data_IF_417202153013
#
_entry.id   IF_417202153013
#
_cell.length_a   1.000
_cell.length_b   1.000
_cell.length_c   1.000
_cell.angle_alpha   90.00
_cell.angle_beta   90.00
_cell.angle_gamma   90.00
#
_symmetry.space_group_name_H-M   'P 1'
#
loop_
_entity.id
_entity.type
_entity.pdbx_description
1 polymer ?
#
# COMPACT_ATOMS: atom_id res chain seq x y z
N UNK A 1 -3.82 12.69 -9.35
CA UNK A 1 -3.02 12.51 -8.26
C UNK A 1 -2.26 13.35 -7.44
N UNK A 2 -2.60 13.95 -6.17
CA UNK A 2 -1.13 14.54 -5.59
C UNK A 2 -0.16 14.03 -5.37
N UNK A 3 0.91 15.59 -5.45
CA UNK A 3 2.14 14.99 -5.47
C UNK A 3 3.10 14.37 -4.36
N UNK A 4 1.96 13.90 -3.52
CA UNK A 4 1.99 13.40 -1.87
C UNK A 4 1.94 11.53 -2.20
N UNK A 5 0.92 10.68 -3.21
CA UNK A 5 1.30 10.00 -3.71
C UNK A 5 2.37 9.46 -4.46
N UNK A 6 2.94 10.33 -4.78
CA UNK A 6 4.32 9.69 -5.70
C UNK A 6 5.66 10.17 -4.94
N UNK A 7 5.80 10.02 -3.70
CA UNK A 7 7.02 10.14 -2.57
C UNK A 7 7.41 8.86 -2.68
N UNK A 8 8.32 8.38 -2.48
CA UNK A 8 9.16 6.57 -2.20
C UNK A 8 9.41 6.29 -1.12
N UNK A 9 8.31 6.74 -0.15
CA UNK A 9 7.87 6.13 0.43
C UNK A 9 5.63 6.37 1.21
N UNK A 10 5.27 6.42 -0.03
CA UNK A 10 3.73 6.43 0.17
C UNK A 10 3.73 5.16 0.04
N UNK A 11 2.95 4.41 0.69
CA UNK A 11 2.17 3.07 0.70
C UNK A 11 0.54 2.99 0.42
N UNK A 12 0.16 2.04 -0.07
CA UNK A 12 -1.03 2.04 -0.52
C UNK A 12 -2.37 2.47 0.58
N UNK A 13 -1.63 1.84 1.54
CA UNK A 13 -2.30 2.31 2.90
C UNK A 13 -2.72 4.06 2.97
N UNK A 14 -1.25 4.26 2.96
CA UNK A 14 -1.90 6.18 2.64
C UNK A 14 -2.22 6.69 1.45
N UNK A 15 -2.57 5.97 0.82
CA UNK A 15 -3.47 6.90 -0.36
C UNK A 15 -4.95 6.20 -0.15
N UNK A 16 -4.83 4.98 0.31
CA UNK A 16 -6.33 4.33 0.81
C UNK A 16 -6.63 5.84 1.95
N UNK A 17 -6.03 6.29 2.86
CA UNK A 17 -6.09 7.43 3.86
C UNK A 17 -6.34 8.46 3.24
N UNK A 18 -5.49 8.72 2.29
CA UNK A 18 -5.82 10.41 1.44
C UNK A 18 -7.18 9.92 1.16
N UNK A 19 -7.84 9.33 0.43
CA UNK A 19 -8.69 8.90 -0.65
C UNK A 19 -10.20 8.69 0.50
N UNK A 20 -10.14 8.37 1.59
CA UNK A 20 -10.90 8.33 2.68
C UNK A 20 -11.25 9.41 3.32
N UNK A 21 -9.89 10.17 3.55
CA UNK A 21 -10.28 11.13 3.88
C UNK A 21 -10.87 12.31 3.00
N UNK A 22 -10.49 12.26 1.51
CA UNK A 22 -11.66 13.27 0.81
C UNK A 22 -13.45 12.74 0.55
N UNK A 23 -13.54 11.61 0.91
CA UNK A 23 -15.18 11.00 1.37
C UNK A 23 -15.44 12.31 2.08
N UNK A 24 -14.95 12.05 2.94
CA UNK A 24 -15.04 12.99 4.45
C UNK A 24 -15.23 14.17 4.67
N UNK A 25 -14.64 14.73 3.65
CA UNK A 25 -14.24 16.44 3.28
C UNK A 25 -15.69 17.47 2.97
N UNK A 26 -16.07 17.98 4.12
CA UNK A 26 -17.51 18.92 3.93
C UNK A 26 -17.22 19.72 2.48
N UNK A 27 -16.36 20.55 2.21
CA UNK A 27 -16.08 21.02 1.30
C UNK A 27 -16.12 20.61 0.13
N UNK A 28 -16.14 19.13 -0.11
CA UNK A 28 -16.39 18.52 -1.51
C UNK A 28 -17.81 17.72 -1.83
N UNK A 29 -18.30 18.18 -0.77
CA UNK A 29 -20.18 17.39 -1.02
C UNK A 29 -20.97 17.81 -1.70
N UNK A 30 -21.00 19.06 -2.61
CA UNK A 30 -21.28 19.36 -3.94
C UNK A 30 -20.85 18.51 -5.41
N UNK A 31 -19.91 18.19 -5.04
CA UNK A 31 -19.10 16.98 -6.27
C UNK A 31 -19.17 15.44 -5.62
N UNK A 32 -19.51 15.00 -4.38
CA UNK A 32 -19.64 13.92 -4.06
C UNK A 32 -19.87 12.97 -5.09
N UNK A 33 -20.88 12.73 -6.14
CA UNK A 33 -20.80 11.87 -7.28
C UNK A 33 -19.64 12.02 -8.20
N UNK A 34 -18.84 12.83 -8.06
CA UNK A 34 -18.07 12.71 -8.94
C UNK A 34 -16.62 12.15 -8.33
N UNK A 35 -16.23 12.17 -6.81
CA UNK A 35 -15.41 11.52 -5.76
C UNK A 35 -15.76 10.66 -6.09
N UNK A 36 -16.99 10.03 -5.55
CA UNK A 36 -17.45 8.50 -5.50
C UNK A 36 -16.87 7.71 -6.54
N UNK A 37 -17.08 8.34 -7.64
CA UNK A 37 -16.49 7.48 -9.15
C UNK A 37 -15.34 7.40 -8.95
N UNK A 38 -14.44 8.59 -8.91
CA UNK A 38 -12.99 8.57 -8.61
C UNK A 38 -12.49 7.45 -7.45
N UNK A 39 -13.24 7.40 -6.14
CA UNK A 39 -12.99 6.82 -5.47
C UNK A 39 -12.91 5.15 -6.34
N UNK A 40 -14.15 5.13 -6.50
CA UNK A 40 -14.62 3.88 -7.19
C UNK A 40 -13.47 3.22 -8.33
N UNK A 41 -12.86 3.88 -9.24
CA UNK A 41 -11.67 3.64 -10.35
C UNK A 41 -10.76 3.45 -9.70
N UNK A 42 -10.12 4.90 -8.43
CA UNK A 42 -8.87 4.75 -7.85
C UNK A 42 -8.27 3.33 -6.92
N UNK A 43 -9.83 3.07 -6.35
CA UNK A 43 -9.82 2.33 -5.01
C UNK A 43 -10.03 0.90 -5.18
N UNK A 44 -9.09 -0.20 -4.76
CA UNK A 44 -9.11 -1.41 -5.25
C UNK A 44 -9.10 -1.74 -3.75
N UNK A 45 -9.77 -3.65 -3.63
CA UNK A 45 -10.05 -4.12 -2.30
C UNK A 45 -8.58 -4.59 -2.02
N UNK A 46 -7.42 -4.51 -2.54
CA UNK A 46 -5.99 -4.54 -1.97
C UNK A 46 -5.35 -3.41 -1.36
N UNK A 47 -6.07 -2.03 -1.83
CA UNK A 47 -5.70 -1.05 -0.97
C UNK A 47 -6.38 -0.84 0.38
N UNK A 48 -7.47 -1.26 0.37
CA UNK A 48 -8.39 -1.12 1.76
C UNK A 48 -7.74 -2.23 2.43
N UNK A 49 -7.14 -3.35 1.87
CA UNK A 49 -6.54 -4.24 2.62
C UNK A 49 -5.24 -3.80 3.66
N UNK A 50 -4.10 -3.33 2.39
CA UNK A 50 -3.13 -2.70 3.05
C UNK A 50 -3.55 -1.38 4.13
N UNK A 51 -4.69 -0.80 4.51
CA UNK A 51 -4.97 0.52 5.08
C UNK A 51 -5.32 -0.71 6.43
N UNK A 52 -6.42 -1.53 6.32
CA UNK A 52 -6.64 -2.21 7.46
C UNK A 52 -5.37 -2.86 7.96
N UNK A 53 -4.45 -3.78 7.63
CA UNK A 53 -3.22 -4.23 7.85
C UNK A 53 -2.29 -3.52 8.33
N UNK A 54 -2.62 -2.05 8.38
CA UNK A 54 -1.49 -1.18 8.29
C UNK A 54 -1.72 -0.66 10.13
N UNK A 55 -0.44 -0.27 10.47
CA UNK A 55 -0.34 -0.12 11.78
C UNK A 55 -0.81 0.83 12.70
N UNK A 56 -0.64 2.21 11.52
CA UNK A 56 -0.96 3.24 11.80
C UNK A 56 -2.81 3.97 11.93
N UNK A 57 -2.80 3.40 10.78
CA UNK A 57 -4.26 3.22 10.02
C UNK A 57 -5.74 2.51 10.68
N UNK A 58 -5.12 0.82 10.77
CA UNK A 58 -5.96 -0.06 11.26
C UNK A 58 -7.62 -0.34 10.91
N UNK A 59 -7.58 0.36 9.73
CA UNK A 59 -9.43 0.84 9.14
C UNK A 59 -9.99 1.68 9.73
N UNK A 60 -9.60 3.06 10.16
CA UNK A 60 -10.31 3.24 11.56
C UNK A 60 -11.82 4.15 10.47
N UNK A 61 -11.26 4.79 9.24
CA UNK A 61 -12.13 5.61 7.76
C UNK A 61 -12.84 4.55 7.26
N UNK A 62 -12.92 3.51 7.74
CA UNK A 62 -13.82 2.23 6.73
C UNK A 62 -15.12 2.10 6.58
N UNK A 63 -15.93 1.88 5.98
CA UNK A 63 -17.71 1.73 6.24
C UNK A 63 -17.69 0.08 6.37
N UNK A 64 -18.76 -0.01 7.16
CA UNK A 64 -19.46 -1.19 7.24
C UNK A 64 -19.59 -2.10 6.13
N UNK A 65 -19.99 -1.94 4.92
CA UNK A 65 -19.78 -1.79 3.37
C UNK A 65 -18.63 -2.12 3.18
N UNK A 66 -17.91 -1.41 3.06
CA UNK A 66 -15.77 -1.58 2.77
C UNK A 66 -15.22 -3.26 3.47
N UNK A 67 -15.55 -3.11 4.93
CA UNK A 67 -15.38 -4.39 5.63
C UNK A 67 -15.96 -5.37 5.02
N UNK A 68 -17.45 -5.70 4.65
CA UNK A 68 -18.04 -6.75 4.62
C UNK A 68 -17.52 -7.12 3.00
N UNK A 69 -17.29 -6.57 1.74
CA UNK A 69 -16.72 -6.34 0.53
C UNK A 69 -15.53 -6.90 0.93
N UNK A 70 -14.42 -6.52 2.00
CA UNK A 70 -12.88 -7.16 2.09
C UNK A 70 -12.96 -8.83 2.86
N UNK A 71 -14.12 -8.65 3.47
CA UNK A 71 -13.97 -9.78 4.07
C UNK A 71 -14.68 -10.99 2.85
N UNK A 72 -15.19 -11.31 2.35
CA UNK A 72 -16.18 -11.55 1.18
C UNK A 72 -14.66 -11.74 0.05
N UNK A 73 -14.14 -10.84 0.02
CA UNK A 73 -12.93 -10.35 -1.22
C UNK A 73 -11.57 -11.88 -0.73
N UNK A 74 -11.23 -11.69 0.94
CA UNK A 74 -10.49 -12.34 1.24
C UNK A 74 -10.77 -13.91 1.14
N UNK A 75 -12.41 -14.28 1.52
CA UNK A 75 -12.58 -15.80 1.24
C UNK A 75 -12.40 -16.43 0.10
N UNK A 76 -12.54 -15.53 -0.38
CA UNK A 76 -12.93 -16.18 -2.32
C UNK A 76 -11.36 -16.09 -3.13
N UNK A 77 -10.33 -15.19 -2.12
CA UNK A 77 -9.09 -15.16 -2.71
C UNK A 77 -8.30 -16.33 -1.77
N UNK A 78 -8.77 -17.12 -0.57
CA UNK A 78 -8.51 -18.25 0.07
C UNK A 78 -9.10 -18.42 1.19
N UNK A 79 -9.96 -19.05 1.84
CA UNK A 79 -10.93 -19.60 2.33
C UNK A 79 -9.99 -19.41 3.63
N UNK A 80 -9.01 -19.52 4.24
CA UNK A 80 -8.23 -19.69 5.72
C UNK A 80 -7.87 -18.09 5.79
N UNK A 81 -7.87 -17.41 4.84
CA UNK A 81 -7.52 -15.91 5.31
C UNK A 81 -8.59 -15.29 6.01
N UNK A 82 -9.80 -15.52 6.22
CA UNK A 82 -10.85 -15.08 6.94
C UNK A 82 -10.04 -15.43 7.96
N UNK A 83 -10.16 -16.41 8.38
CA UNK A 83 -9.21 -16.64 9.96
C UNK A 83 -8.20 -16.30 10.75
N UNK A 84 -7.10 -16.21 9.29
CA UNK A 84 -6.35 -15.11 9.58
C UNK A 84 -6.30 -14.10 9.91
N UNK A 85 -7.29 -12.84 8.93
CA UNK A 85 -7.41 -12.00 9.58
C UNK A 85 -8.53 -11.81 10.63
N UNK A 86 -9.37 -12.37 10.86
CA UNK A 86 -10.10 -12.32 12.14
C UNK A 86 -8.84 -12.50 13.33
N UNK A 87 -8.34 -13.20 13.11
CA UNK A 87 -7.14 -13.65 14.25
C UNK A 87 -6.01 -12.55 14.72
N UNK A 88 -5.86 -11.80 13.02
CA UNK A 88 -4.89 -10.53 13.38
C UNK A 88 -5.71 -9.44 13.77
N UNK A 89 -6.81 -9.40 13.49
CA UNK A 89 -7.82 -7.95 14.28
C UNK A 89 -8.30 -8.13 15.61
N UNK A 90 -8.37 -9.50 15.85
CA UNK A 90 -8.58 -9.70 17.65
C UNK A 90 -7.22 -9.61 18.19
N UNK A 91 -6.09 -10.08 18.01
CA UNK A 91 -4.70 -10.07 18.67
C UNK A 91 -4.42 -8.24 18.91
N UNK A 92 -5.03 -7.91 20.05
CA UNK A 92 -4.18 -6.80 20.41
C UNK A 92 -3.14 -6.57 20.93
N UNK A 93 -1.99 -6.28 19.83
CA UNK A 93 -0.46 -5.53 20.60
C UNK A 93 -0.72 -4.28 20.81
N UNK A 94 0.07 -4.52 22.44
CA UNK A 94 0.00 -2.95 23.23
C UNK A 94 0.51 -2.10 22.28
N UNK A 95 -0.27 -0.92 22.25
CA UNK A 95 -0.57 0.32 21.44
C UNK A 95 1.27 0.54 21.24
N UNK A 96 1.79 0.98 22.47
CA UNK A 96 3.21 1.18 22.55
C UNK A 96 4.05 0.09 21.61
N UNK A 97 4.02 -0.93 20.95
CA UNK A 97 4.96 -1.60 20.31
C UNK A 97 4.16 -0.94 18.62
N UNK A 98 3.22 -0.48 18.15
CA UNK A 98 2.91 0.24 17.20
C UNK A 98 3.32 1.01 16.65
N UNK A 99 3.59 1.92 17.88
CA UNK A 99 4.29 3.59 18.20
C UNK A 99 5.60 3.86 17.45
N UNK A 100 6.69 2.94 17.00
CA UNK A 100 8.09 3.30 16.83
C UNK A 100 7.78 3.68 15.20
N UNK A 101 8.53 4.76 14.98
CA UNK A 101 7.44 5.53 13.59
C UNK A 101 8.58 5.36 12.34
N UNK A 102 9.51 4.70 12.33
CA UNK A 102 10.40 4.59 11.20
C UNK A 102 9.79 3.41 10.25
N UNK A 103 9.93 3.79 8.71
CA UNK A 103 8.80 3.04 7.82
C UNK A 103 10.04 1.55 7.50
N UNK A 104 11.38 1.30 8.28
CA UNK A 104 11.75 -0.24 8.53
C UNK A 104 11.07 -0.61 9.49
N UNK A 105 10.09 -0.07 10.42
CA UNK A 105 10.09 -0.86 11.92
C UNK A 105 8.78 -1.38 11.14
N UNK A 106 7.62 -0.59 10.18
CA UNK A 106 6.08 -0.99 9.95
C UNK A 106 6.60 -2.68 9.51
N UNK A 107 7.38 -2.96 8.27
CA UNK A 107 8.10 -4.26 8.05
C UNK A 107 8.13 -5.34 9.16
N UNK A 108 8.63 -5.10 10.36
CA UNK A 108 9.28 -6.09 11.20
C UNK A 108 7.78 -5.75 12.43
N UNK A 109 7.39 -4.97 12.57
CA UNK A 109 6.15 -5.11 13.54
C UNK A 109 4.92 -5.89 12.61
N UNK A 110 4.53 -5.72 11.30
CA UNK A 110 3.79 -6.41 10.62
C UNK A 110 4.01 -8.13 11.37
N UNK A 111 5.19 -8.06 11.04
CA UNK A 111 5.53 -9.80 10.58
C UNK A 111 5.70 -10.08 12.18
N UNK A 112 6.04 -9.39 12.95
CA UNK A 112 5.88 -9.71 14.59
C UNK A 112 4.56 -9.99 14.83
N UNK A 113 3.65 -8.97 14.46
CA UNK A 113 2.44 -9.27 14.34
C UNK A 113 1.56 -10.13 13.89
N UNK A 114 1.80 -10.87 12.79
CA UNK A 114 1.47 -11.98 12.01
C UNK A 114 1.87 -13.36 12.94
N UNK A 115 3.03 -13.21 13.44
CA UNK A 115 3.70 -14.61 14.05
C UNK A 115 3.04 -14.65 15.34
N UNK A 116 3.05 -13.52 16.15
CA UNK A 116 2.31 -13.30 17.67
C UNK A 116 1.04 -13.69 17.72
N UNK A 117 0.26 -13.58 16.30
CA UNK A 117 -1.23 -14.07 16.42
C UNK A 117 -1.50 -14.61 15.64
N UNK A 118 -0.67 -16.15 15.37
CA UNK A 118 -0.50 -17.41 14.83
C UNK A 118 -1.36 -17.62 13.33
N UNK A 119 -0.97 -16.20 12.20
CA UNK A 119 -1.47 -16.19 11.13
C UNK A 119 -1.00 -17.27 10.31
N UNK A 120 -1.35 -17.34 9.32
CA UNK A 120 -1.11 -18.33 7.99
C UNK A 120 -0.03 -17.87 7.66
N UNK A 121 1.49 -18.41 7.23
CA UNK A 121 2.61 -17.83 6.18
C UNK A 121 1.98 -16.98 5.06
N UNK A 122 0.81 -17.95 4.15
CA UNK A 122 0.40 -17.08 2.96
C UNK A 122 -0.18 -15.80 3.01
N UNK A 123 -0.60 -15.85 4.43
CA UNK A 123 -1.35 -14.15 4.59
C UNK A 123 -0.93 -13.25 5.12
N UNK A 124 0.64 -13.98 5.58
CA UNK A 124 1.24 -13.28 5.98
C UNK A 124 2.61 -12.34 5.04
N UNK A 125 2.47 -12.67 4.21
CA UNK A 125 3.35 -13.15 2.56
C UNK A 125 2.23 -12.03 1.99
N UNK A 126 0.90 -11.90 2.00
CA UNK A 126 0.22 -11.18 1.28
C UNK A 126 0.03 -9.59 1.94
N UNK A 127 0.04 -10.09 3.45
CA UNK A 127 0.12 -8.76 4.07
C UNK A 127 1.18 -7.85 3.68
N UNK A 128 2.58 -8.46 4.10
CA UNK A 128 3.75 -7.56 3.70
C UNK A 128 4.02 -7.24 2.23
N UNK A 129 3.62 -7.95 1.30
CA UNK A 129 3.36 -7.55 -0.12
C UNK A 129 2.43 -5.81 0.00
N UNK A 130 1.18 -6.25 0.26
CA UNK A 130 0.18 -5.06 0.20
C UNK A 130 1.00 -4.04 0.96
N UNK A 131 1.34 -4.31 2.12
CA UNK A 131 2.01 -3.25 2.78
C UNK A 131 3.16 -2.21 2.62
N UNK A 132 3.92 -3.20 1.63
CA UNK A 132 5.32 -2.57 1.32
C UNK A 132 5.18 -2.34 -0.20
N UNK A 133 3.78 -2.26 -1.02
CA UNK A 133 4.07 -1.75 -2.42
C UNK A 133 3.54 0.20 -2.46
N UNK A 134 4.45 0.70 -3.21
CA UNK A 134 3.90 1.80 -3.59
C UNK A 134 2.85 1.99 -4.12
N UNK A 135 2.46 3.35 -3.72
CA UNK A 135 1.12 3.98 -4.02
C UNK A 135 1.19 4.53 -5.52
N UNK A 136 2.31 4.90 -5.84
CA UNK A 136 1.95 5.01 -6.93
C UNK A 136 3.04 4.33 -8.17
N UNK A 137 2.68 4.07 -9.10
CA UNK A 137 3.99 3.57 -10.41
C UNK A 137 4.49 4.81 -10.60
N UNK A 138 4.32 6.26 -10.64
CA UNK A 138 4.89 7.12 -11.15
C UNK A 138 6.07 7.35 -10.40
N UNK A 139 6.39 6.67 -9.00
CA UNK A 139 7.44 6.54 -7.94
C UNK A 139 8.14 5.78 -8.85
N UNK A 140 8.52 4.73 -9.97
CA UNK A 140 9.40 4.48 -10.83
C UNK A 140 9.42 5.52 -11.94
N UNK A 141 8.62 5.97 -12.05
CA UNK A 141 8.66 7.54 -13.22
C UNK A 141 10.04 8.46 -12.96
N UNK A 142 10.38 8.44 -11.57
CA UNK A 142 10.96 9.33 -11.35
C UNK A 142 12.68 8.66 -11.33
N UNK A 143 12.75 7.20 -11.46
CA UNK A 143 14.02 6.86 -11.49
C UNK A 143 14.02 7.18 -12.97
N UNK A 144 13.11 6.10 -13.88
CA UNK A 144 12.97 6.92 -15.37
C UNK A 144 13.29 8.21 -16.05
N UNK A 145 12.62 9.50 -15.05
CA UNK A 145 13.03 10.52 -15.69
C UNK A 145 14.62 10.77 -15.76
N UNK A 146 15.06 10.27 -14.06
CA UNK A 146 16.56 10.81 -13.82
C UNK A 146 17.37 9.63 -15.07
N UNK A 147 16.97 8.22 -15.57
CA UNK A 147 17.69 7.61 -16.38
C UNK A 147 17.42 8.32 -18.02
N UNK A 148 16.36 9.40 -18.19
CA UNK A 148 16.13 9.71 -19.43
C UNK A 148 17.26 10.56 -20.34
N UNK A 149 18.26 11.01 -19.41
CA UNK A 149 19.51 11.37 -20.45
C UNK A 149 20.17 10.31 -21.14
N UNK A 150 20.13 9.11 -20.01
CA UNK A 150 20.60 7.73 -20.73
C UNK A 150 19.95 6.94 -22.30
N UNK A 151 18.42 7.66 -22.11
CA UNK A 151 17.66 6.86 -22.85
C UNK A 151 17.08 7.73 -24.01
N UNK A 152 17.81 9.01 -24.14
CA UNK A 152 17.69 10.20 -25.10
C UNK A 152 18.96 9.84 -26.13
N UNK A 153 18.47 10.01 -27.41
CA UNK A 153 19.43 9.74 -28.22
C UNK A 153 20.13 10.91 -28.81
N UNK A 154 21.48 10.97 -28.16
CA UNK A 154 22.66 11.60 -28.77
C UNK A 154 24.11 11.23 -28.57
N UNK A 155 24.47 10.66 -28.13
CA UNK A 155 25.87 9.97 -27.56
C UNK A 155 26.04 9.00 -26.92
N UNK A 156 25.30 8.80 -26.00
CA UNK A 156 25.30 7.58 -24.70
C UNK A 156 24.52 6.34 -24.61
N UNK A 157 23.73 6.15 -25.88
CA UNK A 157 22.72 4.81 -25.56
C UNK A 157 23.41 4.17 -25.13
N UNK A 158 23.28 3.47 -23.98
CA UNK A 158 23.82 1.62 -23.25
C UNK A 158 22.65 0.50 -24.09
N UNK A 159 23.24 -0.50 -24.59
CA UNK A 159 22.26 -1.62 -24.73
C UNK A 159 21.25 -1.88 -23.55
N UNK A 160 19.83 -2.16 -24.26
CA UNK A 160 18.99 -2.90 -23.02
C UNK A 160 19.45 -3.61 -21.86
N UNK A 161 20.32 -4.44 -22.07
CA UNK A 161 20.98 -5.21 -20.69
C UNK A 161 21.88 -4.67 -20.17
N UNK A 162 22.37 -3.74 -20.38
CA UNK A 162 23.55 -2.60 -19.60
C UNK A 162 22.45 -1.59 -18.69
N UNK A 163 21.26 -0.93 -19.39
CA UNK A 163 20.47 -0.25 -18.96
C UNK A 163 19.47 -0.95 -18.12
N UNK A 164 19.51 -2.21 -17.97
CA UNK A 164 18.49 -3.11 -17.11
C UNK A 164 19.72 -3.09 -15.79
N UNK A 165 21.12 -3.48 -16.17
CA UNK A 165 21.57 -3.75 -15.14
C UNK A 165 21.73 -2.46 -13.85
N UNK A 166 21.94 -1.10 -15.10
CA UNK A 166 22.29 -0.28 -14.23
C UNK A 166 20.88 0.77 -13.33
N UNK A 167 19.51 0.30 -13.65
CA UNK A 167 18.85 0.35 -13.30
C UNK A 167 18.55 -0.55 -11.55
N UNK A 168 19.29 -1.36 -12.33
CA UNK A 168 18.84 -2.77 -10.86
C UNK A 168 20.17 -2.68 -9.84
N UNK A 169 21.29 -1.89 -10.37
CA UNK A 169 22.25 -1.79 -9.15
C UNK A 169 21.60 -0.44 -8.51
N UNK A 170 21.13 0.75 -9.40
CA UNK A 170 20.39 2.12 -8.47
C UNK A 170 19.35 1.85 -7.35
N UNK A 171 18.57 0.66 -8.47
CA UNK A 171 17.05 0.43 -7.40
C UNK A 171 17.78 -0.30 -6.27
N UNK A 172 19.08 -1.26 -6.05
CA UNK A 172 19.73 -2.01 -4.61
C UNK A 172 20.12 -1.40 -3.90
N UNK A 173 20.28 0.07 -4.38
CA UNK A 173 21.57 1.05 -3.75
C UNK A 173 20.66 2.12 -2.55
N UNK A 174 19.46 2.34 -3.15
CA UNK A 174 18.17 3.11 -2.47
C UNK A 174 17.01 2.64 -1.81
#
# INVERSE_FOLDING_TARGET
>A
MSKWCQRNGSSLADACDAWLGLLSEPALFPLEKVVNKRFQDAISLEHLTAYILHSKYIGEKMTMEQQQDLSTWLANHDPGFITSFISFQACSLPRQLLLCRSDQHLLTQLVARCYICGVDPPFADLAQRLTTSPASSASIEKVFSTFSFVHNNIRNRLCSKKQASLLLMHVAWN
#
